data_IF_615674856652
#
_entry.id   IF_615674856652
#
_cell.length_a   1.000
_cell.length_b   1.000
_cell.length_c   1.000
_cell.angle_alpha   90.00
_cell.angle_beta   90.00
_cell.angle_gamma   90.00
#
_symmetry.space_group_name_H-M   'P 1'
#
loop_
_entity.id
_entity.type
_entity.pdbx_description
1 polymer ?
#
# COMPACT_ATOMS: atom_id res chain seq x y z
N UNK A 1 6.68 3.54 -15.77
CA UNK A 1 7.29 3.93 -14.63
C UNK A 1 7.97 3.12 -13.53
N UNK A 2 8.38 3.24 -12.29
CA UNK A 2 8.84 2.18 -11.42
C UNK A 2 7.76 2.53 -10.51
N UNK A 3 7.48 1.28 -9.91
CA UNK A 3 6.26 1.25 -8.90
C UNK A 3 6.46 -0.09 -7.66
N UNK A 4 6.48 0.71 -6.71
CA UNK A 4 6.50 0.05 -5.23
C UNK A 4 4.80 -0.42 -4.86
N UNK A 5 4.55 -1.59 -4.74
CA UNK A 5 3.88 -2.39 -3.93
C UNK A 5 3.73 -2.71 -2.68
N UNK A 6 3.06 -1.97 -1.48
CA UNK A 6 3.35 -2.10 -0.08
C UNK A 6 2.43 -3.56 0.20
N UNK A 7 2.78 -4.57 0.54
CA UNK A 7 1.96 -5.63 0.99
C UNK A 7 1.87 -5.65 2.47
N UNK A 8 1.06 -5.98 2.82
CA UNK A 8 0.09 -5.25 4.62
C UNK A 8 -0.34 -7.00 5.08
N UNK A 9 -0.91 -7.65 4.35
CA UNK A 9 -1.03 -9.22 4.48
C UNK A 9 -0.18 -9.98 5.17
N UNK A 10 -0.10 -10.36 6.58
CA UNK A 10 0.24 -11.33 7.46
C UNK A 10 0.33 -12.78 6.41
N UNK A 11 -0.54 -13.12 5.78
CA UNK A 11 -1.22 -13.96 5.03
C UNK A 11 -0.38 -13.56 3.50
N UNK A 12 0.54 -14.59 3.54
CA UNK A 12 1.00 -14.53 1.21
C UNK A 12 0.49 -14.87 0.42
N UNK A 13 -0.76 -16.01 1.21
CA UNK A 13 -1.76 -16.03 -0.06
C UNK A 13 -2.98 -15.83 0.26
N UNK A 14 -3.00 -14.33 0.56
CA UNK A 14 -4.15 -13.76 1.49
C UNK A 14 -4.95 -13.21 -0.23
N UNK A 15 -6.41 -12.50 0.28
CA UNK A 15 -7.18 -12.02 -1.08
C UNK A 15 -6.44 -10.80 -1.26
N UNK A 16 -5.94 -10.17 -0.31
CA UNK A 16 -5.22 -8.78 -0.85
C UNK A 16 -3.78 -8.47 -1.69
N UNK A 17 -3.18 -10.11 -1.58
CA UNK A 17 -1.96 -9.94 -2.37
C UNK A 17 -2.61 -10.41 -3.49
N UNK A 18 -3.81 -11.34 -3.93
CA UNK A 18 -4.13 -11.37 -5.01
C UNK A 18 -4.50 -10.61 -5.92
N UNK A 19 -4.97 -9.57 -5.02
CA UNK A 19 -5.42 -7.94 -5.70
C UNK A 19 -4.12 -7.59 -6.34
N UNK A 20 -2.76 -7.61 -5.61
CA UNK A 20 -1.85 -7.04 -5.83
C UNK A 20 -0.99 -7.69 -7.00
N UNK A 21 -1.25 -9.16 -7.35
CA UNK A 21 -0.67 -10.18 -8.22
C UNK A 21 -1.46 -9.80 -9.78
N UNK A 22 -2.97 -9.45 -9.28
CA UNK A 22 -3.20 -8.91 -10.47
C UNK A 22 -3.34 -7.59 -11.22
N UNK A 23 -3.40 -6.46 -10.13
CA UNK A 23 -2.31 -5.39 -10.43
C UNK A 23 -1.24 -5.49 -11.45
N UNK A 24 -0.21 -6.11 -10.57
CA UNK A 24 1.11 -5.88 -11.16
C UNK A 24 1.16 -7.09 -12.40
N UNK A 25 0.41 -7.52 -12.60
CA UNK A 25 0.36 -8.22 -14.08
C UNK A 25 0.25 -7.22 -15.10
N UNK A 26 -1.15 -6.43 -14.66
CA UNK A 26 -1.56 -5.20 -15.56
C UNK A 26 -0.79 -4.29 -16.18
N UNK A 27 -0.26 -3.39 -14.89
CA UNK A 27 1.08 -2.49 -14.89
C UNK A 27 2.51 -3.09 -15.46
N UNK A 28 2.63 -4.27 -15.49
CA UNK A 28 3.62 -4.98 -16.29
C UNK A 28 3.18 -5.12 -17.80
N UNK A 29 1.99 -5.40 -17.97
CA UNK A 29 1.75 -5.71 -19.43
C UNK A 29 1.36 -4.38 -19.84
N UNK A 30 1.37 -2.86 -19.55
CA UNK A 30 1.42 -1.87 -19.67
C UNK A 30 2.86 -0.99 -19.92
N UNK A 31 4.02 -2.13 -19.58
CA UNK A 31 5.74 -1.44 -19.85
C UNK A 31 6.23 -1.18 -18.66
N UNK A 32 5.00 -1.33 -17.15
CA UNK A 32 5.76 -0.56 -16.19
C UNK A 32 6.99 -2.38 -15.56
N UNK A 33 7.64 -1.39 -14.65
CA UNK A 33 8.50 -2.04 -13.50
C UNK A 33 8.17 -1.85 -12.45
N UNK A 34 7.55 -3.11 -12.02
CA UNK A 34 6.44 -3.09 -10.38
C UNK A 34 7.43 -4.06 -8.89
N UNK A 35 8.08 -3.48 -8.24
CA UNK A 35 8.34 -3.96 -7.21
C UNK A 35 7.53 -3.92 -6.30
N UNK A 36 7.59 -5.56 -5.44
CA UNK A 36 6.56 -5.86 -4.41
C UNK A 36 7.59 -5.72 -2.99
N UNK A 37 7.27 -5.07 -2.15
CA UNK A 37 7.78 -4.91 -0.56
C UNK A 37 6.61 -6.02 0.50
N UNK A 38 6.90 -6.99 0.68
CA UNK A 38 6.18 -7.75 1.76
C UNK A 38 6.23 -6.87 3.18
N UNK A 39 5.91 -5.86 4.01
CA UNK A 39 6.06 -5.51 4.91
C UNK A 39 5.41 -5.77 6.10
N UNK A 40 4.69 -6.93 5.74
CA UNK A 40 4.21 -7.78 6.99
C UNK A 40 5.38 -8.77 7.57
N UNK A 41 6.11 -9.45 7.08
CA UNK A 41 7.32 -10.33 7.29
C UNK A 41 8.32 -9.53 6.99
N UNK A 42 8.84 -8.17 6.93
CA UNK A 42 9.96 -7.30 7.15
C UNK A 42 10.51 -7.62 8.60
N UNK A 43 11.35 -7.01 8.73
CA UNK A 43 11.53 -6.56 10.09
C UNK A 43 11.61 -4.88 10.05
N UNK A 44 10.56 -4.64 10.70
CA UNK A 44 10.31 -3.44 10.77
C UNK A 44 9.18 -2.62 11.71
N UNK A 45 10.44 -2.59 13.12
CA UNK A 45 10.15 -1.67 14.21
C UNK A 45 9.30 -0.26 13.85
N UNK A 46 8.07 -0.50 15.08
CA UNK A 46 7.51 0.44 14.85
C UNK A 46 7.45 1.80 15.35
N UNK A 47 7.32 3.20 14.91
CA UNK A 47 7.53 4.15 15.52
C UNK A 47 7.71 4.26 16.67
N UNK A 48 8.76 5.47 17.36
CA UNK A 48 8.94 5.07 19.03
C UNK A 48 8.53 6.63 18.87
N UNK A 49 8.06 7.96 17.78
CA UNK A 49 7.76 9.47 18.10
C UNK A 49 9.13 10.35 18.50
N UNK A 50 10.57 9.55 18.80
CA UNK A 50 11.63 10.22 19.46
C UNK A 50 11.59 11.53 18.28
N UNK A 51 11.39 11.93 17.05
CA UNK A 51 11.27 12.55 15.95
C UNK A 51 13.10 12.82 15.73
N UNK A 52 14.14 12.32 16.54
CA UNK A 52 15.55 12.02 16.10
C UNK A 52 15.69 12.24 14.56
N UNK A 53 15.49 11.43 14.10
CA UNK A 53 15.11 11.80 12.22
C UNK A 53 15.05 12.97 11.65
N UNK A 54 14.38 14.32 12.42
CA UNK A 54 14.21 15.39 11.66
C UNK A 54 13.38 15.53 10.85
N UNK A 55 12.23 14.09 10.36
CA UNK A 55 11.28 14.49 8.97
C UNK A 55 12.66 13.86 7.59
N UNK A 56 13.84 14.26 7.90
CA UNK A 56 14.63 14.05 6.53
C UNK A 56 15.80 13.10 6.76
N UNK A 57 16.22 12.55 8.09
CA UNK A 57 17.33 12.11 8.43
C UNK A 57 17.10 10.41 8.99
N UNK A 58 18.02 9.52 8.51
CA UNK A 58 18.01 8.24 9.32
C UNK A 58 17.06 8.25 10.78
N UNK A 59 16.40 7.18 10.70
CA UNK A 59 15.69 6.75 11.60
C UNK A 59 16.91 5.93 12.93
N UNK A 60 16.51 6.07 14.49
CA UNK A 60 17.64 5.61 14.89
C UNK A 60 17.28 4.11 15.53
N UNK A 61 16.34 4.09 14.49
CA UNK A 61 16.00 2.46 14.99
C UNK A 61 16.83 1.42 13.61
N UNK A 62 17.87 0.24 13.76
CA UNK A 62 18.04 -0.34 12.62
C UNK A 62 17.42 -1.57 12.07
N UNK A 63 16.78 -1.00 11.19
CA UNK A 63 16.07 -2.12 10.60
C UNK A 63 15.77 -2.12 9.11
N UNK A 64 14.73 -2.74 8.28
CA UNK A 64 14.95 -2.86 6.75
C UNK A 64 14.10 -1.27 6.62
N UNK A 65 13.74 -0.71 7.41
CA UNK A 65 12.89 0.58 6.60
C UNK A 65 14.40 1.92 5.94
N UNK A 66 15.75 1.56 6.20
CA UNK A 66 16.60 2.04 5.63
C UNK A 66 16.67 1.79 3.87
N UNK A 67 16.36 0.37 3.95
CA UNK A 67 16.37 -0.27 2.47
C UNK A 67 15.22 -0.04 1.58
N UNK A 68 14.23 -0.33 2.62
CA UNK A 68 12.52 0.14 1.82
C UNK A 68 12.40 1.68 1.38
N UNK A 69 13.13 2.06 2.41
CA UNK A 69 13.04 3.60 2.04
C UNK A 69 13.55 4.05 0.23
N UNK A 70 14.57 3.44 0.44
CA UNK A 70 15.38 3.66 -1.00
C UNK A 70 14.68 3.67 -1.76
N UNK A 71 13.57 2.51 -2.08
CA UNK A 71 12.65 1.63 -2.95
C UNK A 71 11.73 2.85 -3.21
N UNK A 72 11.10 2.91 -2.33
CA UNK A 72 9.98 4.14 -2.19
C UNK A 72 10.15 5.55 -2.76
N UNK A 73 11.68 6.01 -2.82
CA UNK A 73 12.06 7.39 -3.07
C UNK A 73 12.16 7.13 -4.73
N UNK A 74 12.85 6.04 -5.11
CA UNK A 74 13.17 5.57 -6.43
C UNK A 74 12.01 5.27 -7.09
N UNK A 75 10.75 5.17 -6.71
CA UNK A 75 9.54 4.95 -7.44
C UNK A 75 8.89 5.95 -7.75
N UNK A 76 8.02 5.93 -9.18
CA UNK A 76 6.94 6.72 -9.59
C UNK A 76 6.01 6.96 -9.02
N UNK A 77 5.57 5.29 -8.43
CA UNK A 77 4.22 5.33 -7.73
C UNK A 77 4.11 4.12 -6.78
N UNK A 78 3.56 4.64 -5.66
CA UNK A 78 2.98 3.51 -4.41
C UNK A 78 1.45 2.99 -4.17
N UNK A 79 1.73 1.85 -4.16
CA UNK A 79 0.29 1.28 -4.00
C UNK A 79 0.28 0.84 -2.33
N UNK A 80 -0.73 0.79 -2.02
CA UNK A 80 -0.54 0.21 -0.67
C UNK A 80 -1.76 -1.28 -0.65
N UNK A 81 -1.33 -1.94 -0.55
CA UNK A 81 -2.15 -2.99 -0.29
C UNK A 81 -2.24 -3.73 1.24
N UNK A 82 -3.81 -3.99 1.38
CA UNK A 82 -4.19 -4.82 2.88
C UNK A 82 -4.97 -5.09 3.00
N UNK A 83 -5.36 -6.23 3.89
CA UNK A 83 -6.89 -6.49 4.40
C UNK A 83 -7.40 -5.39 5.15
N UNK A 84 -8.98 -5.38 5.28
CA UNK A 84 -9.07 -4.10 6.09
C UNK A 84 -9.50 -5.27 8.32
N UNK A 85 -8.77 -4.62 8.36
CA UNK A 85 -8.95 -5.00 10.34
C UNK A 85 -9.32 -4.45 10.62
N UNK A 86 -10.50 -4.36 11.46
CA UNK A 86 -11.11 -3.65 12.83
C UNK A 86 -11.64 -2.12 11.99
N UNK A 87 -12.03 -1.94 10.67
CA UNK A 87 -12.13 -0.97 9.56
C UNK A 87 -11.06 -0.14 9.31
N UNK A 88 -9.49 -0.58 9.64
CA UNK A 88 -8.62 0.34 9.20
C UNK A 88 -7.68 -0.51 8.14
N UNK A 89 -6.37 -0.38 7.87
CA UNK A 89 -5.27 -1.02 7.43
C UNK A 89 -4.86 -2.03 8.57
N UNK A 90 -4.29 -3.28 7.84
CA UNK A 90 -3.12 -3.97 8.74
C UNK A 90 -2.21 -3.13 9.57
N UNK A 91 -2.33 -3.55 11.05
CA UNK A 91 -1.21 -3.48 11.92
C UNK A 91 0.15 -3.12 11.27
N UNK A 92 0.43 -3.91 10.16
CA UNK A 92 2.10 -4.67 9.51
C UNK A 92 2.28 -3.46 8.44
N UNK A 93 1.41 -3.27 7.91
CA UNK A 93 1.26 -2.01 6.71
C UNK A 93 1.30 -0.37 7.51
N UNK A 94 0.45 -0.28 8.83
CA UNK A 94 0.35 0.70 9.50
C UNK A 94 1.87 1.22 10.05
N UNK A 95 2.43 0.17 11.00
CA UNK A 95 4.07 0.17 10.98
C UNK A 95 4.97 0.59 10.22
N UNK A 96 4.63 0.14 8.89
CA UNK A 96 5.55 0.96 7.97
C UNK A 96 5.20 2.45 7.26
N UNK A 97 3.83 2.38 7.19
CA UNK A 97 3.32 4.29 7.05
C UNK A 97 3.69 5.18 8.12
N UNK A 98 3.71 4.80 9.49
CA UNK A 98 4.46 5.73 10.74
C UNK A 98 6.08 5.38 10.11
N UNK A 99 6.32 4.68 9.97
CA UNK A 99 8.18 5.17 9.14
C UNK A 99 8.13 5.88 8.23
N UNK A 100 7.65 6.07 7.79
CA UNK A 100 7.83 7.54 6.99
C UNK A 100 7.59 8.74 7.16
N UNK A 101 8.08 9.04 9.06
CA UNK A 101 8.42 10.01 9.31
C UNK A 101 10.09 10.43 9.15
N UNK A 102 10.57 9.12 9.25
CA UNK A 102 12.23 9.34 8.82
C UNK A 102 12.25 10.13 7.22
N UNK A 103 11.28 10.29 6.48
CA UNK A 103 11.77 10.37 5.17
C UNK A 103 10.02 10.90 4.61
N UNK A 104 9.74 11.85 5.10
CA UNK A 104 8.35 12.40 4.82
C UNK A 104 8.16 13.74 4.15
N UNK A 105 9.06 14.55 4.61
CA UNK A 105 9.42 15.62 3.25
C UNK A 105 9.71 15.49 2.20
N UNK A 106 10.72 14.06 2.07
CA UNK A 106 11.32 14.02 0.67
C UNK A 106 9.93 12.87 0.14
N UNK A 107 9.29 12.34 0.63
CA UNK A 107 7.86 11.80 -0.36
C UNK A 107 7.01 13.23 -0.71
N UNK A 108 6.89 14.09 0.04
CA UNK A 108 5.94 14.98 -0.53
C UNK A 108 6.45 15.68 -1.44
N UNK A 109 8.11 15.83 -1.04
CA UNK A 109 8.86 16.87 -3.03
C UNK A 109 8.31 15.72 -3.67
N UNK A 110 8.38 14.23 -3.59
CA UNK A 110 8.46 13.79 -4.99
C UNK A 110 7.02 13.76 -6.16
N UNK A 111 6.11 14.29 -5.41
CA UNK A 111 4.38 13.94 -6.12
C UNK A 111 4.02 13.02 -6.58
N UNK A 112 4.48 11.72 -5.90
CA UNK A 112 4.11 10.47 -6.47
C UNK A 112 2.74 9.81 -6.51
N UNK A 113 2.39 8.86 -7.85
CA UNK A 113 1.39 8.52 -8.04
C UNK A 113 1.19 7.75 -6.88
N UNK A 114 -0.13 7.04 -6.02
CA UNK A 114 -0.23 6.02 -5.06
C UNK A 114 -1.76 5.65 -5.63
N UNK A 115 -2.05 4.19 -4.94
CA UNK A 115 -3.15 3.53 -5.12
C UNK A 115 -3.59 2.59 -3.89
N UNK A 116 -5.00 2.49 -3.28
CA UNK A 116 -5.26 1.10 -2.55
C UNK A 116 -5.43 0.26 -3.10
N UNK A 117 -5.25 -0.44 -2.68
CA UNK A 117 -5.93 -2.13 -3.03
C UNK A 117 -6.24 -2.90 -1.31
N UNK A 118 -7.55 -2.89 -1.21
CA UNK A 118 -7.80 -3.25 0.36
C UNK A 118 -9.23 -4.84 -0.21
N UNK A 119 -9.37 -5.27 0.58
CA UNK A 119 -10.15 -6.67 0.84
C UNK A 119 -10.68 -6.29 2.21
N UNK A 120 -12.32 -7.13 2.01
CA UNK A 120 -12.67 -7.14 3.71
C UNK A 120 -13.66 -8.76 3.82
N UNK A 121 -13.67 -8.74 4.80
CA UNK A 121 -14.56 -10.14 5.14
C UNK A 121 -16.29 -9.56 5.10
N UNK A 122 -16.46 -8.35 5.20
CA UNK A 122 -17.79 -7.83 5.19
C UNK A 122 -18.31 -6.92 4.17
N UNK A 123 -19.30 -7.21 3.84
CA UNK A 123 -19.99 -6.29 2.38
C UNK A 123 -21.14 -5.55 2.63
N UNK A 124 -20.97 -4.99 3.47
CA UNK A 124 -22.04 -3.28 4.10
C UNK A 124 -21.38 -2.19 3.21
N UNK A 125 -21.88 -1.66 2.49
CA UNK A 125 -21.73 -0.25 2.38
C UNK A 125 -20.84 0.65 2.74
N UNK A 126 -21.15 0.29 4.19
CA UNK A 126 -19.62 1.46 5.11
C UNK A 126 -18.75 1.33 4.94
N UNK A 127 -18.64 -0.56 4.86
CA UNK A 127 -17.25 -1.14 5.54
C UNK A 127 -16.26 -0.56 4.99
N UNK A 128 -15.88 0.45 3.99
CA UNK A 128 -14.52 0.99 3.75
C UNK A 128 -14.39 2.36 4.21
N UNK A 129 -15.53 3.11 4.49
CA UNK A 129 -15.18 4.40 4.86
C UNK A 129 -14.23 4.75 6.24
N UNK A 130 -14.05 4.27 6.47
CA UNK A 130 -12.97 4.54 7.76
C UNK A 130 -11.36 4.32 7.34
N UNK A 131 -11.48 3.08 6.24
CA UNK A 131 -9.86 3.14 5.42
C UNK A 131 -10.11 3.98 4.60
N UNK A 132 -11.34 4.47 3.55
CA UNK A 132 -10.92 5.26 2.32
C UNK A 132 -10.92 6.70 3.10
N UNK A 133 -11.51 6.90 3.95
CA UNK A 133 -11.10 8.33 4.52
C UNK A 133 -9.67 8.69 5.19
N UNK A 134 -9.16 7.79 6.06
CA UNK A 134 -7.91 7.62 6.71
C UNK A 134 -6.66 7.41 4.82
N UNK A 135 -7.16 6.70 3.67
CA UNK A 135 -5.94 7.11 2.62
C UNK A 135 -6.17 7.95 1.93
N UNK A 136 -7.21 9.01 1.73
CA UNK A 136 -7.53 10.34 1.08
C UNK A 136 -6.35 11.13 2.18
N UNK A 137 -6.72 11.19 3.52
CA UNK A 137 -6.00 11.62 4.70
C UNK A 137 -4.32 11.63 4.17
N UNK A 138 -3.92 10.50 3.94
CA UNK A 138 -2.61 10.48 3.38
C UNK A 138 -1.84 10.69 2.32
N UNK A 139 -2.84 10.31 1.45
CA UNK A 139 -2.82 10.95 0.06
C UNK A 139 -2.35 12.24 0.02
N UNK A 140 -3.69 13.61 0.47
CA UNK A 140 -3.28 14.93 0.95
C UNK A 140 -1.92 15.21 1.49
N UNK A 141 -1.26 14.64 2.71
CA UNK A 141 -0.74 14.71 3.63
C UNK A 141 0.75 14.77 3.11
N UNK A 142 0.81 13.43 2.22
CA UNK A 142 2.13 13.02 1.45
C UNK A 142 1.88 13.82 0.21
N UNK A 143 1.12 14.83 -0.06
CA UNK A 143 1.20 15.16 -1.59
C UNK A 143 1.29 14.54 -2.72
N UNK A 144 0.60 13.31 -2.83
CA UNK A 144 0.16 12.24 -3.63
C UNK A 144 -0.78 12.88 -4.48
N UNK A 145 -0.65 11.89 -5.81
CA UNK A 145 -1.79 11.55 -6.85
C UNK A 145 -2.48 10.47 -6.40
N UNK A 146 -3.33 10.69 -6.45
CA UNK A 146 -4.68 9.27 -6.01
C UNK A 146 -5.01 8.49 -7.80
N UNK A 147 -4.37 7.59 -7.92
CA UNK A 147 -4.68 6.57 -9.45
C UNK A 147 -5.78 5.70 -9.20
N UNK A 148 -6.44 5.67 -8.22
CA UNK A 148 -7.76 5.51 -7.91
C UNK A 148 -7.64 3.64 -6.90
N UNK A 149 -8.76 3.48 -6.28
CA UNK A 149 -8.92 2.45 -5.30
C UNK A 149 -9.78 1.46 -5.63
N UNK A 150 -9.52 -0.34 -5.22
CA UNK A 150 -9.92 -1.00 -5.48
C UNK A 150 -10.43 -1.47 -3.84
N UNK A 151 -11.71 -1.81 -3.59
CA UNK A 151 -12.01 -1.56 -2.43
C UNK A 151 -13.20 -3.19 -2.54
N UNK A 152 -12.41 -4.57 -2.24
CA UNK A 152 -13.29 -5.80 -2.39
C UNK A 152 -14.06 -5.93 -0.97
N UNK A 153 -15.22 -5.60 -1.45
CA UNK A 153 -16.03 -6.29 0.10
C UNK A 153 -16.48 -7.45 -0.14
N UNK A 154 -16.89 -8.90 0.20
CA UNK A 154 -17.14 -10.01 0.17
C UNK A 154 -16.11 -11.01 0.00
N UNK A 155 -14.68 -10.51 0.13
CA UNK A 155 -13.40 -11.09 -0.21
C UNK A 155 -12.35 -11.81 0.99
N UNK A 156 -13.84 -12.43 1.60
CA UNK A 156 -12.83 -12.88 3.22
C UNK A 156 -11.98 -13.87 2.80
N UNK A 157 -11.77 -14.85 1.54
CA UNK A 157 -11.05 -15.63 1.62
C UNK A 157 -10.44 -15.55 -0.12
N UNK A 158 -9.26 -16.17 -0.12
CA UNK A 158 -8.53 -16.17 -1.69
C UNK A 158 -9.98 -16.58 -2.62
N UNK A 159 -10.95 -17.67 -2.42
CA UNK A 159 -11.50 -17.98 -3.40
C UNK A 159 -12.74 -17.56 -3.59
N UNK A 160 -13.32 -16.66 -2.57
CA UNK A 160 -13.89 -15.55 -2.84
C UNK A 160 -13.78 -14.37 -3.39
N UNK A 161 -12.41 -13.70 -3.23
CA UNK A 161 -11.37 -12.51 -4.07
C UNK A 161 -11.96 -13.18 -5.19
N UNK A 162 -11.27 -14.35 -6.18
CA UNK A 162 -11.15 -14.60 -7.23
C UNK A 162 -12.58 -14.91 -8.07
N UNK A 163 -13.27 -15.18 -7.70
CA UNK A 163 -15.09 -15.33 -8.29
C UNK A 163 -15.64 -14.43 -8.07
N UNK A 164 -14.54 -12.94 -7.77
CA UNK A 164 -15.61 -11.56 -7.65
C UNK A 164 -15.01 -10.82 -8.85
N UNK A 165 -15.82 -9.29 -8.91
CA UNK A 165 -14.78 -8.98 -9.93
C UNK A 165 -13.96 -8.35 -9.33
N UNK A 166 -13.44 -7.96 -8.28
CA UNK A 166 -12.62 -7.66 -8.06
C UNK A 166 -10.74 -7.60 -8.51
N UNK A 167 -10.44 -8.76 -9.05
CA UNK A 167 -9.20 -9.38 -9.27
C UNK A 167 -9.00 -8.36 -10.82
N UNK A 168 -9.91 -8.49 -11.74
CA UNK A 168 -10.04 -7.45 -12.70
C UNK A 168 -10.25 -6.25 -12.79
N UNK A 169 -10.80 -5.37 -11.63
CA UNK A 169 -10.70 -4.38 -11.84
C UNK A 169 -9.03 -4.02 -11.03
N UNK A 170 -8.25 -4.58 -10.04
CA UNK A 170 -7.33 -4.64 -9.86
C UNK A 170 -6.40 -4.52 -10.75
N UNK A 171 -6.09 -5.38 -12.03
CA UNK A 171 -5.65 -5.72 -13.10
C UNK A 171 -5.84 -4.31 -14.02
N UNK A 172 -6.77 -3.71 -14.44
CA UNK A 172 -7.43 -2.52 -15.24
C UNK A 172 -6.89 -1.53 -14.64
N UNK A 173 -6.86 -0.91 -13.16
CA UNK A 173 -6.47 0.08 -12.50
C UNK A 173 -4.79 -0.02 -12.73
N UNK A 174 -4.07 -0.92 -13.23
CA UNK A 174 -2.66 -1.30 -12.95
C UNK A 174 -2.38 -1.21 -14.77
N UNK A 175 -3.50 -1.57 -15.64
CA UNK A 175 -2.99 -1.83 -16.78
C UNK A 175 -3.21 -0.25 -17.83
N UNK A 176 -4.18 0.91 -16.56
CA UNK A 176 -4.60 1.99 -17.65
C UNK A 176 -3.55 3.15 -16.96
N UNK A 177 -2.34 2.97 -16.37
CA UNK A 177 -1.65 4.02 -15.71
C UNK A 177 -0.77 4.28 -17.15
N UNK A 178 -0.56 5.52 -16.82
CA UNK A 178 -0.11 6.17 -17.69
C UNK A 178 1.15 7.14 -17.39
#
# INVERSE_FOLDING_TARGET
MKIVVLEGSPNPKGSSNLLADCFRQGAEEAGHTVEVIDTAHADIHPCIGCICCGYEGPCVQKDEVERIRSKILDADMMVFVTPLYYYGMSAQLKIMIDRFCAFNSSIQRRHMKSALLAVAWNSDDWTFDALEAHYKTLVRYLNLQDMGMVLGTGCGTPSMTQHSKFPQQAYQLGNRLK
#
